data_IF_099835106308
#
_entry.id   IF_099835106308
#
_cell.length_a   1.000
_cell.length_b   1.000
_cell.length_c   1.000
_cell.angle_alpha   90.00
_cell.angle_beta   90.00
_cell.angle_gamma   90.00
#
_symmetry.space_group_name_H-M   'P 1'
#
loop_
_entity.id
_entity.type
_entity.pdbx_description
1 polymer ?
#
# COMPACT_ATOMS: atom_id res chain seq x y z
N UNK A 1 8.44 7.75 -28.25
CA UNK A 1 8.51 6.79 -27.17
C UNK A 1 7.49 6.40 -26.31
N UNK A 2 6.12 5.87 -27.15
CA UNK A 2 5.26 5.73 -26.38
C UNK A 2 5.00 3.88 -26.87
N UNK A 3 4.86 3.03 -25.74
CA UNK A 3 4.17 2.10 -25.94
C UNK A 3 4.33 1.00 -24.57
N UNK A 4 5.07 1.11 -23.63
CA UNK A 4 4.90 0.41 -22.61
C UNK A 4 4.71 0.93 -21.08
N UNK A 5 3.28 0.83 -20.21
CA UNK A 5 3.07 1.61 -19.48
C UNK A 5 3.63 0.43 -17.99
N UNK A 6 4.40 0.83 -17.01
CA UNK A 6 4.58 -0.45 -15.91
C UNK A 6 3.54 0.40 -14.88
N UNK A 7 2.49 -0.29 -14.55
CA UNK A 7 1.54 -0.48 -13.90
C UNK A 7 2.39 -0.72 -12.25
N UNK A 8 2.44 -0.13 -11.15
CA UNK A 8 2.94 -0.59 -9.80
C UNK A 8 2.15 -1.21 -9.06
N UNK A 9 1.78 -2.10 -8.29
CA UNK A 9 1.10 -2.81 -7.38
C UNK A 9 1.40 -2.23 -5.89
N UNK A 10 -0.05 -2.16 -5.58
CA UNK A 10 0.37 -1.53 -4.46
C UNK A 10 -0.58 -2.21 -3.70
N UNK A 11 -0.18 -2.83 -2.70
CA UNK A 11 -0.62 -3.95 -1.63
C UNK A 11 -1.68 -3.14 -0.40
N UNK A 12 -2.63 -3.96 0.19
CA UNK A 12 -3.21 -3.52 1.00
C UNK A 12 -2.52 -4.21 2.52
N UNK A 13 -1.54 -3.32 3.20
CA UNK A 13 -1.07 -4.76 4.59
C UNK A 13 -2.02 -4.61 5.48
N UNK A 14 -2.41 -5.83 6.07
CA UNK A 14 -3.52 -5.96 7.22
C UNK A 14 -3.23 -6.02 8.56
N UNK A 15 -1.82 -5.80 8.86
CA UNK A 15 -1.40 -5.77 10.00
C UNK A 15 0.62 -5.56 9.34
N UNK A 16 1.01 -5.00 11.12
CA UNK A 16 2.09 -5.11 11.60
C UNK A 16 2.82 -6.49 10.71
N UNK A 17 2.00 -7.63 11.48
CA UNK A 17 2.62 -8.90 11.33
C UNK A 17 2.92 -9.63 10.51
N UNK A 18 1.88 -9.14 9.34
CA UNK A 18 1.91 -9.36 7.62
C UNK A 18 3.19 -8.23 7.24
N UNK A 19 3.53 -7.34 7.26
CA UNK A 19 4.14 -6.66 6.57
C UNK A 19 5.56 -7.06 7.07
N UNK A 20 5.96 -7.67 8.63
CA UNK A 20 7.18 -7.88 9.31
C UNK A 20 7.28 -9.66 8.08
N UNK A 21 6.13 -10.28 7.97
CA UNK A 21 5.82 -11.64 7.23
C UNK A 21 6.60 -10.96 5.88
N UNK A 22 6.10 -10.73 5.10
CA UNK A 22 6.74 -9.81 3.88
C UNK A 22 7.25 -9.47 3.79
N UNK A 23 8.29 -8.62 4.33
CA UNK A 23 9.70 -8.20 4.51
C UNK A 23 10.68 -9.29 4.85
N UNK A 24 10.60 -10.08 5.72
CA UNK A 24 11.36 -11.44 5.95
C UNK A 24 11.56 -12.37 5.04
N UNK A 25 10.46 -12.68 4.53
CA UNK A 25 10.23 -14.18 3.94
C UNK A 25 10.12 -13.61 1.94
N UNK A 26 9.67 -12.52 2.02
CA UNK A 26 9.50 -12.25 0.15
C UNK A 26 10.81 -12.02 -0.36
N UNK A 27 11.73 -12.78 -1.31
CA UNK A 27 12.50 -12.64 -1.84
C UNK A 27 12.47 -11.54 -2.81
N UNK A 28 13.63 -10.28 -2.81
CA UNK A 28 13.21 -9.36 -3.53
C UNK A 28 12.21 -8.32 -3.42
N UNK A 29 11.93 -8.57 -1.89
CA UNK A 29 10.11 -7.02 -1.22
C UNK A 29 11.41 -6.58 -0.11
N UNK A 30 11.34 -5.98 0.43
CA UNK A 30 11.43 -5.12 1.37
C UNK A 30 10.67 -3.77 2.12
N UNK A 31 10.37 -4.00 2.89
CA UNK A 31 8.99 -3.04 3.83
C UNK A 31 10.03 -2.05 4.86
N UNK A 32 10.31 -0.72 4.83
CA UNK A 32 10.79 0.29 5.11
C UNK A 32 10.14 -0.02 7.15
N UNK A 33 11.57 0.12 8.02
CA UNK A 33 10.75 -0.27 9.68
C UNK A 33 10.08 0.43 10.15
N UNK A 34 9.98 1.87 9.36
CA UNK A 34 8.78 2.95 9.61
C UNK A 34 7.67 2.38 9.50
N UNK A 35 7.54 2.09 8.21
CA UNK A 35 5.57 1.62 8.27
C UNK A 35 5.63 0.46 9.34
N UNK A 36 6.52 -0.77 9.54
CA UNK A 36 6.06 -1.62 10.27
C UNK A 36 5.58 -1.25 11.98
N UNK A 37 6.89 0.02 12.51
CA UNK A 37 6.66 0.54 13.14
C UNK A 37 5.20 1.46 13.56
N UNK A 38 4.74 2.11 12.37
CA UNK A 38 4.09 3.00 12.74
C UNK A 38 2.14 1.92 12.59
N UNK A 39 2.52 1.04 11.61
CA UNK A 39 1.58 -0.03 12.09
C UNK A 39 1.23 -0.69 13.69
N UNK A 40 2.15 -1.03 13.80
CA UNK A 40 2.26 -1.46 15.47
C UNK A 40 1.86 -0.47 16.43
N UNK A 41 2.20 0.83 16.21
CA UNK A 41 2.13 1.96 16.96
C UNK A 41 0.47 2.79 16.88
N UNK A 42 0.08 2.26 15.96
CA UNK A 42 -1.19 3.39 15.51
C UNK A 42 -2.40 2.68 16.62
N UNK A 43 -3.18 3.76 17.23
CA UNK A 43 -4.26 3.13 17.80
C UNK A 43 -5.55 2.49 16.99
N UNK A 44 -5.45 2.33 15.41
CA UNK A 44 -6.34 2.11 14.76
C UNK A 44 -5.21 1.63 13.59
N UNK A 45 -5.58 0.65 13.59
CA UNK A 45 -4.24 -0.14 12.77
C UNK A 45 -4.53 -0.87 11.51
N UNK A 46 -6.08 -0.99 10.86
CA UNK A 46 -6.51 -0.98 10.31
C UNK A 46 -6.38 0.37 9.58
N UNK A 47 -7.08 1.54 10.27
CA UNK A 47 -6.68 2.77 9.46
C UNK A 47 -5.38 3.10 9.28
N UNK A 48 -4.62 3.04 9.78
CA UNK A 48 -3.08 3.11 9.43
C UNK A 48 -2.54 2.04 8.03
N UNK A 49 -2.93 1.14 8.16
CA UNK A 49 -3.14 0.42 6.81
C UNK A 49 -2.90 0.85 5.82
N UNK A 50 -4.81 1.35 5.70
CA UNK A 50 -5.27 2.27 5.11
C UNK A 50 -4.96 3.39 4.22
N UNK A 51 -4.50 4.30 5.50
CA UNK A 51 -3.93 5.69 4.89
C UNK A 51 -2.33 5.25 4.32
N UNK A 52 -1.76 4.35 4.58
CA UNK A 52 -0.59 4.11 4.08
C UNK A 52 -0.50 3.41 2.48
N UNK A 53 -1.41 2.43 1.94
CA UNK A 53 -1.50 2.43 0.75
C UNK A 53 -2.09 3.44 -0.09
N UNK A 54 -3.60 4.04 1.04
CA UNK A 54 -3.74 5.52 0.16
C UNK A 54 -2.18 6.72 0.00
N UNK A 55 -1.57 6.95 0.68
CA UNK A 55 -0.50 7.73 0.43
C UNK A 55 0.91 7.64 -0.64
N UNK A 56 0.84 5.63 -0.68
CA UNK A 56 1.93 5.52 -1.43
C UNK A 56 1.28 5.34 -3.36
N UNK A 57 -0.60 5.21 -2.89
CA UNK A 57 -0.67 5.52 -4.37
C UNK A 57 -1.18 6.68 -4.87
N UNK A 58 -1.26 7.47 -3.55
CA UNK A 58 -0.95 9.70 -3.94
C UNK A 58 0.10 9.60 -4.54
N UNK A 59 1.15 9.04 -4.05
CA UNK A 59 2.98 9.45 -4.64
C UNK A 59 3.41 8.86 -5.65
N UNK A 60 2.55 7.71 -6.04
CA UNK A 60 2.50 6.76 -7.72
C UNK A 60 2.10 8.03 -8.72
N UNK A 61 0.67 8.71 -8.01
CA UNK A 61 0.03 9.48 -9.09
C UNK A 61 1.12 10.56 -9.43
N UNK A 62 1.48 10.67 -8.24
CA UNK A 62 2.40 12.25 -7.72
C UNK A 62 3.43 12.26 -9.16
N UNK A 63 4.46 10.51 -9.28
CA UNK A 63 5.12 10.54 -9.89
C UNK A 63 4.84 10.67 -11.72
N UNK A 64 3.91 10.58 -12.27
CA UNK A 64 3.08 10.23 -13.32
C UNK A 64 3.04 8.98 -13.98
N UNK A 65 3.04 8.22 -12.90
CA UNK A 65 2.71 6.87 -13.45
C UNK A 65 1.18 6.79 -14.17
N UNK A 66 1.29 5.54 -15.41
CA UNK A 66 -0.25 5.58 -16.15
C UNK A 66 -1.08 4.72 -14.93
N UNK A 67 -1.09 4.57 -14.25
CA UNK A 67 -2.05 3.70 -13.75
C UNK A 67 -1.04 3.14 -11.81
N UNK A 68 -2.21 2.42 -11.25
CA UNK A 68 -1.66 1.74 -9.97
C UNK A 68 -3.01 0.61 -9.61
N UNK A 69 -2.34 -0.58 -9.99
CA UNK A 69 -2.66 -1.72 -9.22
C UNK A 69 -2.90 -1.90 -7.86
N UNK A 70 -4.23 -1.10 -7.30
CA UNK A 70 -4.39 -2.26 -6.01
C UNK A 70 -4.99 -3.27 -5.34
N UNK A 71 -3.99 -4.39 -4.66
CA UNK A 71 -4.37 -5.45 -4.40
C UNK A 71 -4.90 -5.62 -2.68
N UNK A 72 -5.97 -5.54 -3.07
CA UNK A 72 -6.36 -5.78 -1.77
C UNK A 72 -6.86 -7.22 -0.98
N UNK A 73 -6.59 -8.51 -1.61
CA UNK A 73 -6.37 -9.78 -1.28
C UNK A 73 -7.67 -10.29 0.05
N UNK A 74 -9.36 -10.21 -1.01
CA UNK A 74 -10.01 -10.04 -0.22
C UNK A 74 -10.79 -8.87 1.10
N UNK A 75 -10.26 -8.15 1.06
CA UNK A 75 -10.59 -6.71 1.85
C UNK A 75 -10.52 -5.89 0.92
N UNK A 76 -11.95 -6.36 -0.31
CA UNK A 76 -12.37 -5.38 -1.14
C UNK A 76 -13.42 -4.32 -0.46
N UNK A 77 -13.58 -4.76 0.46
CA UNK A 77 -14.53 -3.59 1.51
C UNK A 77 -14.13 -2.26 1.60
N UNK A 78 -12.52 -2.33 2.26
CA UNK A 78 -11.76 -0.97 2.47
C UNK A 78 -11.35 -0.20 0.83
N UNK A 79 -11.47 -1.08 -0.29
CA UNK A 79 -11.10 -0.19 -1.23
C UNK A 79 -11.13 1.06 -1.30
N UNK A 80 -13.04 1.71 -1.09
CA UNK A 80 -13.49 2.84 -1.11
C UNK A 80 -12.86 3.68 0.24
N UNK A 81 -12.39 3.43 1.04
CA UNK A 81 -11.46 4.26 2.34
C UNK A 81 -9.90 4.45 1.66
N UNK A 82 -9.14 3.42 0.65
CA UNK A 82 -8.32 3.81 0.11
C UNK A 82 -8.07 4.55 -1.00
N UNK A 83 -8.80 4.51 -1.87
CA UNK A 83 -9.52 5.59 -2.87
C UNK A 83 -9.82 7.13 -1.89
N UNK A 84 -10.52 7.13 -1.03
CA UNK A 84 -10.49 8.44 -0.01
C UNK A 84 -9.28 8.94 0.39
N UNK A 85 -8.87 7.99 0.79
CA UNK A 85 -6.96 8.28 1.29
C UNK A 85 -6.39 8.95 0.46
N UNK A 86 -6.36 7.99 -0.83
CA UNK A 86 -5.77 8.73 -1.91
C UNK A 86 -6.12 9.96 -2.56
N UNK A 87 -7.10 10.37 -2.02
CA UNK A 87 -8.07 11.92 -2.81
C UNK A 87 -8.86 11.33 -4.12
N UNK A 88 -8.88 10.33 -4.54
CA UNK A 88 -9.59 9.59 -5.68
C UNK A 88 -11.03 9.46 -5.87
#
# INVERSE_FOLDING_TARGET
TSKINIIPTVLLLKSAGMARYIDRNIKGVSIPSEIIKGIQKAPDKIKECVRVAGDITTRIKDMGMAGVLISTIGWEDYLPQVLDAAKL
#
